data_IF_365147745055
#
_entry.id   IF_365147745055
#
_cell.length_a   1.000
_cell.length_b   1.000
_cell.length_c   1.000
_cell.angle_alpha   90.00
_cell.angle_beta   90.00
_cell.angle_gamma   90.00
#
_symmetry.space_group_name_H-M   'P 1'
#
loop_
_entity.id
_entity.type
_entity.pdbx_description
1 polymer ?
#
# COMPACT_ATOMS: atom_id res chain seq x y z
N UNK A 1 19.31 1.45 36.67
CA UNK A 1 19.58 -0.06 36.69
C UNK A 1 19.96 -0.68 35.18
N UNK A 2 21.36 -0.63 35.27
CA UNK A 2 22.27 -0.94 33.76
C UNK A 2 22.45 -2.46 34.25
N UNK A 3 21.49 -3.38 33.12
CA UNK A 3 21.81 -4.64 32.91
C UNK A 3 22.65 -4.56 32.60
N UNK A 4 24.05 -5.80 33.55
CA UNK A 4 25.37 -6.07 33.19
C UNK A 4 25.16 -6.40 31.58
N UNK A 5 26.01 -6.04 30.52
CA UNK A 5 26.22 -6.42 29.04
C UNK A 5 26.27 -8.25 28.84
N UNK A 6 25.25 -8.71 28.00
CA UNK A 6 25.25 -10.20 28.04
C UNK A 6 27.05 -10.32 27.70
N UNK A 7 27.45 -11.22 28.38
CA UNK A 7 29.20 -11.51 28.11
C UNK A 7 28.98 -11.77 26.36
N UNK A 8 30.54 -11.73 26.50
CA UNK A 8 31.22 -12.45 25.16
C UNK A 8 31.08 -14.13 25.15
N UNK A 9 30.82 -14.61 24.43
CA UNK A 9 30.45 -15.97 24.39
C UNK A 9 31.83 -16.68 22.88
N UNK A 10 32.33 -17.65 23.93
CA UNK A 10 33.16 -18.44 22.71
C UNK A 10 32.40 -19.34 21.18
N UNK A 11 32.71 -18.62 20.22
CA UNK A 11 32.72 -19.56 18.85
C UNK A 11 32.41 -20.54 19.17
N UNK A 12 31.50 -21.38 18.47
CA UNK A 12 31.49 -22.44 17.78
C UNK A 12 32.82 -22.82 17.55
N UNK A 13 33.55 -22.98 16.73
CA UNK A 13 34.95 -22.73 16.16
C UNK A 13 35.95 -23.03 17.32
N UNK A 14 36.10 -21.54 18.00
CA UNK A 14 36.85 -22.13 19.47
C UNK A 14 36.38 -23.47 20.11
N UNK A 15 34.81 -23.75 20.82
CA UNK A 15 34.64 -24.69 21.25
C UNK A 15 35.24 -26.32 20.12
N UNK A 16 34.80 -26.63 19.21
CA UNK A 16 35.63 -27.42 18.55
C UNK A 16 36.65 -27.56 18.12
N UNK A 17 37.75 -26.63 18.24
CA UNK A 17 39.02 -26.50 18.28
C UNK A 17 39.41 -27.51 19.68
N UNK A 18 38.63 -26.23 21.12
CA UNK A 18 39.38 -27.07 22.44
C UNK A 18 39.01 -28.47 22.77
N UNK A 19 38.07 -28.95 21.98
CA UNK A 19 37.44 -30.60 22.11
C UNK A 19 38.29 -31.37 21.26
N UNK A 20 38.60 -30.86 20.55
CA UNK A 20 39.58 -31.82 19.22
C UNK A 20 40.89 -31.64 19.63
N UNK A 21 41.30 -30.35 20.07
CA UNK A 21 43.00 -30.35 21.25
C UNK A 21 43.09 -31.30 22.51
N UNK A 22 42.14 -31.55 22.84
CA UNK A 22 41.85 -32.60 23.72
C UNK A 22 41.76 -34.00 23.42
N UNK A 23 40.66 -34.29 22.34
CA UNK A 23 40.74 -35.53 21.80
C UNK A 23 42.07 -36.09 21.28
N UNK A 24 42.49 -35.02 20.48
CA UNK A 24 43.58 -35.95 19.89
C UNK A 24 45.03 -35.84 20.47
N UNK A 25 45.32 -35.47 21.97
CA UNK A 25 46.04 -35.33 22.89
C UNK A 25 45.93 -36.54 23.70
N UNK A 26 44.76 -37.00 23.92
CA UNK A 26 44.30 -37.88 24.89
C UNK A 26 44.57 -38.82 24.04
N UNK A 27 44.37 -39.20 22.42
CA UNK A 27 44.33 -40.06 21.85
C UNK A 27 45.48 -40.76 21.40
N UNK A 28 46.53 -39.41 21.34
CA UNK A 28 48.15 -39.52 21.08
C UNK A 28 48.66 -40.14 22.52
N UNK A 29 48.58 -39.76 23.77
CA UNK A 29 48.63 -40.49 25.11
C UNK A 29 48.32 -41.65 25.05
N UNK A 30 47.10 -41.92 24.87
CA UNK A 30 46.51 -43.96 24.62
C UNK A 30 46.60 -44.99 23.53
N UNK A 31 47.46 -43.73 22.75
CA UNK A 31 48.49 -44.68 20.93
C UNK A 31 49.48 -44.83 21.42
N UNK A 32 50.48 -43.76 22.37
CA UNK A 32 51.54 -43.94 21.86
C UNK A 32 51.74 -42.82 20.43
N UNK A 33 51.19 -42.29 20.37
CA UNK A 33 51.42 -41.46 18.83
C UNK A 33 51.70 -39.85 18.79
N UNK A 34 52.72 -39.76 18.67
CA UNK A 34 53.46 -38.11 19.33
C UNK A 34 52.84 -37.24 18.14
N UNK A 35 52.39 -37.93 16.92
CA UNK A 35 52.19 -36.82 16.08
C UNK A 35 50.94 -36.66 15.98
N UNK A 36 50.05 -37.40 16.73
CA UNK A 36 48.27 -36.98 17.40
C UNK A 36 48.26 -35.62 18.09
N UNK A 37 49.91 -35.80 19.08
CA UNK A 37 50.00 -34.56 19.93
C UNK A 37 50.31 -33.38 19.83
N UNK A 38 51.45 -33.46 18.45
CA UNK A 38 51.84 -32.25 17.62
C UNK A 38 50.68 -31.50 17.20
N UNK A 39 50.30 -32.03 16.20
CA UNK A 39 48.43 -31.50 15.71
C UNK A 39 47.75 -31.31 16.88
N UNK A 40 47.98 -31.43 17.82
CA UNK A 40 46.30 -31.03 19.33
C UNK A 40 47.18 -29.46 19.98
N UNK A 41 48.81 -29.12 19.59
CA UNK A 41 49.44 -28.00 20.07
C UNK A 41 48.48 -26.80 19.33
N UNK A 42 48.70 -26.68 18.58
CA UNK A 42 48.26 -25.52 17.62
C UNK A 42 47.17 -24.61 17.93
N UNK A 43 46.07 -26.00 18.56
CA UNK A 43 44.49 -25.82 19.00
C UNK A 43 44.39 -25.53 19.47
N UNK A 44 45.19 -26.09 20.73
CA UNK A 44 45.57 -26.08 22.21
C UNK A 44 45.77 -24.47 22.35
N UNK A 45 46.91 -23.79 21.78
CA UNK A 45 47.51 -22.43 21.80
C UNK A 45 46.87 -21.96 21.24
N UNK A 46 45.97 -21.83 20.27
CA UNK A 46 45.08 -21.11 19.90
C UNK A 46 44.35 -20.98 20.94
N UNK A 47 42.89 -21.82 21.59
CA UNK A 47 42.27 -21.89 22.77
C UNK A 47 42.62 -20.98 24.02
N UNK A 48 44.06 -21.11 24.27
CA UNK A 48 44.54 -20.46 25.53
C UNK A 48 45.22 -19.08 25.27
N UNK A 49 45.04 -18.61 24.32
CA UNK A 49 45.56 -17.71 23.67
C UNK A 49 44.69 -16.25 23.37
N UNK A 50 43.23 -17.24 22.67
CA UNK A 50 42.06 -16.48 23.34
C UNK A 50 41.66 -15.95 24.25
N UNK A 51 41.92 -16.82 25.53
CA UNK A 51 41.58 -16.96 26.97
C UNK A 51 42.26 -15.20 27.08
N UNK A 52 43.42 -15.50 27.15
CA UNK A 52 44.40 -14.89 27.80
C UNK A 52 44.60 -13.45 27.74
N UNK A 53 44.22 -12.95 25.55
CA UNK A 53 44.29 -12.05 24.88
C UNK A 53 43.36 -11.12 25.10
N UNK A 54 41.92 -12.12 24.96
CA UNK A 54 40.87 -11.33 24.83
C UNK A 54 40.08 -10.31 25.89
N UNK A 55 39.83 -9.32 25.73
CA UNK A 55 39.42 -7.76 26.16
C UNK A 55 38.04 -7.74 26.11
N UNK A 56 36.88 -7.71 26.61
CA UNK A 56 35.64 -7.11 26.08
C UNK A 56 35.53 -6.10 25.67
N UNK A 57 35.00 -5.65 24.26
CA UNK A 57 34.16 -4.48 24.02
C UNK A 57 33.35 -3.96 24.96
N UNK A 58 33.19 -2.83 25.36
CA UNK A 58 32.45 -1.90 26.20
C UNK A 58 31.43 -1.43 25.39
N UNK A 59 31.74 -0.85 24.44
CA UNK A 59 30.84 -0.33 23.62
C UNK A 59 29.75 -1.49 22.95
N UNK A 60 28.52 -1.32 23.15
CA UNK A 60 27.51 -1.94 21.99
C UNK A 60 27.87 -1.91 20.23
N UNK A 61 27.21 -2.91 19.52
CA UNK A 61 27.75 -3.10 18.46
C UNK A 61 26.56 -2.05 17.85
N UNK A 62 26.28 -1.09 17.25
CA UNK A 62 24.77 -0.08 16.51
C UNK A 62 24.88 -0.44 15.29
N UNK A 63 23.91 -0.70 14.89
CA UNK A 63 23.47 -1.03 12.90
C UNK A 63 22.22 0.18 13.01
N UNK A 64 22.87 1.16 11.93
CA UNK A 64 21.19 2.15 11.35
C UNK A 64 21.42 1.86 10.04
N UNK A 65 20.16 2.03 9.88
CA UNK A 65 19.46 1.84 8.28
C UNK A 65 18.97 3.23 8.01
N UNK A 66 19.50 3.89 6.70
CA UNK A 66 18.99 5.20 5.96
C UNK A 66 18.80 5.05 4.73
N UNK A 67 17.82 6.12 4.40
CA UNK A 67 18.17 6.22 3.17
C UNK A 67 18.96 6.43 2.44
N UNK A 68 19.23 5.82 1.28
CA UNK A 68 20.43 6.51 0.50
C UNK A 68 19.40 7.37 -0.48
N UNK A 69 20.66 8.29 -0.97
CA UNK A 69 20.11 9.95 -1.34
C UNK A 69 20.30 9.91 -3.10
N UNK A 70 20.33 8.50 -3.94
CA UNK A 70 20.30 8.00 -5.01
C UNK A 70 19.63 7.29 -4.95
N UNK A 71 18.16 7.48 -5.43
CA UNK A 71 16.92 6.32 -5.70
C UNK A 71 17.02 6.01 -6.99
N UNK A 72 16.74 4.83 -7.58
CA UNK A 72 16.43 4.22 -9.05
C UNK A 72 15.04 4.07 -9.26
N UNK A 73 14.50 4.59 -9.81
CA UNK A 73 12.77 3.86 -10.54
C UNK A 73 13.36 2.62 -10.20
N UNK A 74 12.03 2.42 -9.01
CA UNK A 74 11.34 0.81 -9.09
C UNK A 74 12.14 -0.08 -7.63
N UNK A 75 13.47 0.76 -7.32
CA UNK A 75 14.50 -0.14 -6.70
C UNK A 75 14.11 1.33 -5.39
N UNK A 76 14.58 0.55 -4.12
CA UNK A 76 14.83 0.99 -2.27
C UNK A 76 16.65 0.94 -2.44
N UNK A 77 17.04 2.10 -2.53
CA UNK A 77 18.31 1.88 -1.88
C UNK A 77 18.82 2.15 -0.77
N UNK A 78 19.42 1.37 0.36
CA UNK A 78 19.19 1.97 1.81
C UNK A 78 20.67 1.37 1.52
N UNK A 79 21.10 1.92 2.90
CA UNK A 79 22.52 3.11 3.69
C UNK A 79 22.66 1.80 4.64
N UNK A 80 23.59 1.20 5.12
CA UNK A 80 23.55 0.34 6.33
C UNK A 80 24.49 0.78 6.79
N UNK A 81 25.20 1.20 8.03
CA UNK A 81 25.83 1.84 8.93
C UNK A 81 26.31 1.15 10.03
N UNK A 82 27.31 0.45 10.08
CA UNK A 82 27.38 -0.34 11.18
C UNK A 82 28.65 0.25 12.17
N UNK A 83 28.67 1.00 13.28
CA UNK A 83 29.59 1.35 14.60
C UNK A 83 29.23 0.39 15.78
N UNK A 84 30.41 0.66 16.42
CA UNK A 84 30.75 0.28 17.91
C UNK A 84 31.72 -0.41 18.10
N UNK A 85 32.03 -1.14 19.17
CA UNK A 85 32.91 -1.63 19.57
C UNK A 85 32.68 -2.83 19.11
N UNK A 86 34.27 -4.10 18.80
CA UNK A 86 34.66 -4.92 18.10
C UNK A 86 34.99 -4.54 16.80
N UNK A 87 35.87 -5.55 16.10
CA UNK A 87 36.56 -5.52 14.95
C UNK A 87 35.66 -5.94 13.90
N UNK A 88 34.93 -7.13 14.18
CA UNK A 88 34.18 -7.53 13.01
C UNK A 88 32.93 -7.59 13.06
N UNK A 89 31.67 -7.74 12.69
CA UNK A 89 30.18 -7.77 12.23
C UNK A 89 29.67 -9.18 11.54
N UNK A 90 28.88 -10.02 12.36
CA UNK A 90 28.20 -10.57 11.38
C UNK A 90 27.20 -9.88 11.09
N UNK A 91 26.67 -9.88 10.19
CA UNK A 91 25.16 -9.71 9.37
C UNK A 91 24.27 -10.28 8.74
N UNK A 92 22.93 -10.34 9.05
CA UNK A 92 22.07 -10.85 8.34
C UNK A 92 21.08 -10.27 7.37
N UNK A 93 21.03 -9.81 6.69
CA UNK A 93 20.53 -8.79 5.89
C UNK A 93 19.60 -9.47 5.34
N UNK A 94 18.00 -9.13 5.42
CA UNK A 94 16.92 -9.58 4.52
C UNK A 94 16.60 -8.27 3.80
N UNK A 95 16.18 -8.25 2.68
CA UNK A 95 15.93 -6.95 1.77
C UNK A 95 14.20 -7.38 1.44
N UNK A 96 13.49 -6.48 0.82
CA UNK A 96 12.38 -6.33 0.77
C UNK A 96 11.47 -7.64 -0.40
N UNK A 97 12.51 -8.23 -1.45
CA UNK A 97 12.33 -9.66 -1.74
C UNK A 97 12.49 -10.67 -1.15
N UNK A 98 12.79 -10.62 0.36
CA UNK A 98 13.33 -11.38 1.01
C UNK A 98 14.14 -12.60 1.16
N UNK A 99 14.88 -11.81 0.20
CA UNK A 99 16.76 -12.43 0.17
C UNK A 99 17.16 -12.08 1.35
N UNK A 100 17.54 -13.19 1.73
CA UNK A 100 18.54 -13.19 3.08
C UNK A 100 19.90 -13.34 2.35
N UNK A 101 20.77 -12.47 3.16
CA UNK A 101 22.80 -12.45 3.03
C UNK A 101 22.83 -12.31 4.46
N UNK A 102 24.22 -13.28 4.19
CA UNK A 102 24.55 -13.46 5.40
C UNK A 102 26.23 -12.83 4.95
N UNK A 103 26.63 -11.44 5.95
CA UNK A 103 27.95 -11.22 5.32
C UNK A 103 28.70 -10.41 6.80
N UNK A 104 30.08 -11.24 6.53
CA UNK A 104 31.21 -10.35 8.14
C UNK A 104 31.61 -9.15 7.16
N UNK A 105 31.70 -7.97 7.93
CA UNK A 105 32.32 -6.78 7.65
C UNK A 105 33.08 -6.13 9.09
N UNK A 106 33.88 -5.74 8.79
CA UNK A 106 34.64 -4.34 9.66
C UNK A 106 33.59 -3.93 10.21
N UNK A 107 33.41 -3.46 11.48
CA UNK A 107 33.04 -2.49 12.48
C UNK A 107 33.65 -1.19 11.89
N UNK A 108 32.53 -0.55 11.75
CA UNK A 108 32.66 1.04 10.80
C UNK A 108 32.58 0.66 9.36
N UNK A 109 32.14 -0.28 9.06
CA UNK A 109 31.66 -0.58 7.30
C UNK A 109 30.56 0.42 7.26
N UNK A 110 30.11 0.92 5.88
CA UNK A 110 29.18 1.29 4.92
C UNK A 110 28.69 0.36 4.12
N UNK A 111 27.27 -0.43 3.78
CA UNK A 111 27.01 -1.21 3.24
C UNK A 111 25.76 -0.70 2.05
N UNK A 112 25.99 -0.65 0.59
CA UNK A 112 24.65 -0.38 0.35
C UNK A 112 24.03 -2.01 -0.51
N UNK A 113 22.71 -1.55 -0.24
CA UNK A 113 21.86 -2.69 -0.49
C UNK A 113 20.95 -1.93 -1.45
N UNK A 114 20.49 -2.83 -2.52
CA UNK A 114 19.48 -2.76 -3.11
C UNK A 114 18.12 -3.50 -3.32
N UNK A 115 17.19 -3.34 -3.31
CA UNK A 115 15.80 -4.46 -3.07
C UNK A 115 15.41 -3.39 -3.69
N UNK A 116 13.93 -4.55 -4.50
CA UNK A 116 13.11 -4.65 -5.58
C UNK A 116 11.42 -4.89 -4.63
N UNK A 117 10.91 -3.90 -4.26
CA UNK A 117 9.93 -4.30 -3.55
C UNK A 117 8.92 -5.00 -4.86
N UNK A 118 8.42 -5.88 -4.45
CA UNK A 118 7.03 -6.71 -4.98
C UNK A 118 5.81 -6.53 -5.04
N UNK A 119 5.56 -5.07 -3.93
CA UNK A 119 4.42 -4.38 -3.69
C UNK A 119 3.70 -3.50 -3.29
N UNK A 120 2.96 -2.46 -3.50
CA UNK A 120 3.20 -0.86 -3.36
C UNK A 120 2.80 -0.55 -1.96
N UNK A 121 2.69 -0.19 -1.10
CA UNK A 121 2.09 0.59 -0.02
C UNK A 121 3.19 0.52 1.21
N UNK A 122 3.41 0.51 2.06
CA UNK A 122 4.20 0.06 3.40
C UNK A 122 4.77 -1.30 2.98
N UNK A 123 6.58 -0.93 3.32
CA UNK A 123 6.94 -2.25 3.13
C UNK A 123 8.31 -2.24 3.81
N UNK A 124 8.80 -3.17 4.27
CA UNK A 124 10.22 -3.80 5.13
C UNK A 124 11.29 -3.56 3.61
N UNK A 125 11.81 -2.23 3.63
CA UNK A 125 12.90 -2.18 2.89
C UNK A 125 14.16 -3.61 2.69
N UNK A 126 14.47 -3.11 4.11
CA UNK A 126 15.48 -3.76 5.16
C UNK A 126 15.56 -4.18 6.22
N UNK A 127 15.54 -5.38 6.45
CA UNK A 127 15.60 -6.07 7.92
C UNK A 127 17.66 -6.31 8.22
N UNK A 128 18.18 -5.82 8.95
CA UNK A 128 19.43 -6.49 9.67
C UNK A 128 19.27 -6.90 11.47
N UNK A 129 20.04 -7.74 11.28
CA UNK A 129 20.35 -8.70 12.79
C UNK A 129 21.75 -8.89 12.45
N UNK A 130 22.30 -8.06 13.82
CA UNK A 130 23.74 -8.34 13.71
C UNK A 130 24.69 -8.75 15.07
N UNK A 131 25.74 -9.12 15.28
CA UNK A 131 26.38 -8.88 16.17
C UNK A 131 27.88 -9.06 16.21
N UNK A 132 28.68 -8.46 17.41
CA UNK A 132 30.21 -8.25 16.82
C UNK A 132 30.90 -9.49 17.21
N UNK A 133 31.77 -9.74 16.45
CA UNK A 133 32.48 -10.71 16.74
C UNK A 133 34.12 -10.52 16.88
N UNK A 134 34.97 -11.28 17.60
CA UNK A 134 36.34 -10.81 17.22
C UNK A 134 36.58 -11.25 15.95
N UNK A 135 38.10 -10.45 15.56
CA UNK A 135 38.45 -10.42 14.65
C UNK A 135 38.84 -11.88 13.59
N UNK A 136 39.52 -12.83 14.53
CA UNK A 136 39.70 -13.99 14.34
C UNK A 136 38.29 -15.34 14.59
N UNK A 137 37.34 -14.19 14.85
CA UNK A 137 35.96 -15.62 15.28
C UNK A 137 35.74 -16.34 16.03
N UNK A 138 36.96 -16.40 16.85
CA UNK A 138 37.21 -17.14 18.42
C UNK A 138 36.27 -16.36 19.49
N UNK A 139 35.52 -15.40 19.43
CA UNK A 139 34.51 -15.12 20.43
C UNK A 139 33.69 -14.33 19.72
N UNK A 140 31.94 -14.54 19.84
CA UNK A 140 30.73 -13.73 19.34
C UNK A 140 30.61 -12.68 20.31
N UNK A 141 29.39 -11.46 20.82
CA UNK A 141 28.88 -11.04 21.50
C UNK A 141 27.43 -12.08 21.75
N UNK A 142 26.96 -12.29 22.94
CA UNK A 142 25.90 -12.48 23.06
C UNK A 142 24.70 -12.10 23.03
N UNK A 143 24.48 -10.59 22.78
CA UNK A 143 23.46 -10.12 22.33
C UNK A 143 23.54 -9.58 20.95
N UNK A 144 22.72 -9.32 20.26
CA UNK A 144 22.05 -9.25 19.30
C UNK A 144 21.31 -7.70 18.85
N UNK A 145 22.04 -7.30 17.87
CA UNK A 145 21.52 -5.88 17.54
C UNK A 145 20.75 -6.10 16.27
N UNK A 146 19.21 -5.50 16.13
CA UNK A 146 18.53 -5.23 15.01
C UNK A 146 17.91 -3.89 14.57
N UNK A 147 17.96 -3.73 13.25
CA UNK A 147 17.54 -2.45 12.84
C UNK A 147 16.94 -2.63 11.27
N UNK A 148 15.39 -1.73 11.55
CA UNK A 148 14.67 -2.20 10.36
C UNK A 148 14.54 -1.15 9.53
N UNK A 149 14.75 -0.78 8.14
CA UNK A 149 14.20 0.10 7.56
C UNK A 149 12.75 0.18 6.86
N UNK A 150 11.70 0.60 6.80
CA UNK A 150 10.75 0.54 6.41
C UNK A 150 10.55 1.70 5.82
N UNK A 151 9.64 1.47 4.52
CA UNK A 151 9.25 2.78 3.38
C UNK A 151 7.73 2.46 2.86
N UNK A 152 7.51 3.47 2.29
CA UNK A 152 6.47 3.56 1.26
C UNK A 152 6.75 3.93 0.26
N UNK A 153 5.91 2.29 -0.32
CA UNK A 153 6.12 2.18 -2.27
C UNK A 153 4.88 3.13 -2.79
N UNK A 154 5.09 3.91 -3.78
CA UNK A 154 3.95 4.50 -4.51
C UNK A 154 3.18 3.49 -5.54
N UNK A 155 2.09 3.41 -5.24
CA UNK A 155 1.32 2.51 -5.99
C UNK A 155 1.56 2.77 -7.58
N UNK A 156 1.43 1.96 -8.51
CA UNK A 156 1.55 2.08 -10.17
C UNK A 156 0.03 2.97 -10.25
N UNK A 157 -0.32 3.46 -11.30
CA UNK A 157 -1.19 4.38 -11.90
C UNK A 157 -1.50 3.74 -13.34
N UNK A 158 -3.07 3.80 -13.62
CA UNK A 158 -3.47 3.50 -14.93
C UNK A 158 -4.14 5.14 -15.35
N UNK A 159 -3.95 5.40 -16.97
CA UNK A 159 -4.54 6.43 -17.52
C UNK A 159 -5.90 5.67 -17.60
N UNK A 160 -7.32 6.54 -17.14
CA UNK A 160 -7.83 6.48 -17.12
C UNK A 160 -9.17 7.50 -18.00
N UNK A 161 -10.16 7.01 -18.76
CA UNK A 161 -11.32 7.91 -18.99
C UNK A 161 -11.77 8.43 -18.23
N UNK A 162 -12.48 9.47 -18.56
CA UNK A 162 -13.87 10.16 -17.77
C UNK A 162 -14.67 9.08 -16.98
N UNK A 163 -14.51 9.41 -15.59
CA UNK A 163 -14.94 8.21 -15.02
C UNK A 163 -16.79 9.01 -14.86
N UNK A 164 -17.50 8.27 -15.02
CA UNK A 164 -19.39 8.25 -14.82
C UNK A 164 -19.67 9.19 -13.90
N UNK A 165 -20.21 9.95 -14.59
CA UNK A 165 -21.10 11.42 -13.40
C UNK A 165 -22.30 11.15 -12.26
N UNK A 166 -21.54 12.19 -11.22
CA UNK A 166 -22.15 11.82 -10.34
C UNK A 166 -23.43 12.06 -10.48
N UNK A 167 -25.11 11.37 -9.50
CA UNK A 167 -26.59 12.08 -9.86
C UNK A 167 -26.75 13.01 -9.76
N UNK A 168 -26.01 13.67 -8.98
CA UNK A 168 -26.08 15.65 -8.77
C UNK A 168 -24.99 16.13 -8.26
N UNK A 169 -24.82 17.29 -9.27
CA UNK A 169 -23.60 17.83 -9.40
C UNK A 169 -23.95 19.29 -8.46
N UNK A 170 -23.29 19.33 -7.42
CA UNK A 170 -23.39 20.44 -6.15
C UNK A 170 -22.59 21.31 -6.05
N UNK A 171 -21.02 21.17 -7.02
CA UNK A 171 -20.41 22.41 -6.56
C UNK A 171 -20.25 23.54 -7.59
N UNK A 172 -20.16 24.85 -6.94
CA UNK A 172 -19.95 26.03 -7.79
C UNK A 172 -19.41 26.23 -9.13
N UNK A 173 -18.27 25.75 -9.12
CA UNK A 173 -16.89 25.73 -10.35
C UNK A 173 -17.01 24.36 -10.71
N UNK A 174 -16.22 24.12 -12.07
CA UNK A 174 -16.34 22.84 -12.47
C UNK A 174 -16.69 22.67 -13.86
N UNK A 175 -15.52 21.28 -14.56
CA UNK A 175 -16.05 21.10 -15.48
C UNK A 175 -17.31 20.39 -16.03
N UNK A 176 -17.94 20.45 -15.80
CA UNK A 176 -19.22 19.61 -15.66
C UNK A 176 -20.89 20.74 -15.85
N UNK A 177 -21.62 20.38 -16.66
CA UNK A 177 -22.93 21.26 -16.97
C UNK A 177 -23.85 20.45 -15.56
N UNK A 178 -24.24 21.52 -14.81
CA UNK A 178 -25.20 21.83 -13.96
C UNK A 178 -26.48 21.90 -14.27
N UNK A 179 -27.82 21.25 -13.57
CA UNK A 179 -28.92 21.52 -13.97
C UNK A 179 -29.60 22.66 -13.36
N UNK A 180 -28.63 23.90 -12.42
CA UNK A 180 -29.06 25.06 -12.11
C UNK A 180 -28.59 26.21 -13.20
N UNK A 181 -29.74 27.35 -13.22
CA UNK A 181 -29.41 28.70 -13.40
C UNK A 181 -28.17 29.37 -13.24
N UNK A 182 -27.44 29.66 -13.91
CA UNK A 182 -25.47 30.12 -13.43
C UNK A 182 -25.28 30.95 -14.60
N UNK A 183 -23.86 30.47 -14.31
CA UNK A 183 -22.72 31.81 -15.42
C UNK A 183 -21.76 31.00 -16.72
N UNK A 184 -22.21 29.68 -16.56
CA UNK A 184 -21.50 28.87 -17.73
C UNK A 184 -21.70 28.97 -19.25
N UNK A 185 -21.16 28.51 -20.20
CA UNK A 185 -21.18 28.29 -21.40
C UNK A 185 -22.35 27.93 -22.38
N UNK A 186 -23.07 27.35 -21.59
CA UNK A 186 -24.01 26.53 -22.72
C UNK A 186 -25.07 27.35 -22.24
N UNK A 187 -26.30 27.46 -23.79
CA UNK A 187 -27.54 27.94 -23.82
C UNK A 187 -28.19 27.03 -23.19
N UNK A 188 -29.35 27.30 -21.69
CA UNK A 188 -30.28 26.35 -21.30
C UNK A 188 -32.12 26.91 -21.89
N UNK A 189 -32.37 28.14 -21.47
CA UNK A 189 -33.21 29.23 -22.41
C UNK A 189 -33.24 30.66 -22.26
N UNK A 190 -34.35 31.02 -22.74
CA UNK A 190 -34.73 32.02 -22.57
C UNK A 190 -36.18 32.55 -22.09
N UNK A 191 -36.37 33.41 -20.65
CA UNK A 191 -36.84 33.43 -19.88
C UNK A 191 -37.05 35.26 -19.90
N UNK A 192 -38.65 35.79 -18.82
CA UNK A 192 -38.66 36.87 -18.58
C UNK A 192 -37.68 37.68 -17.88
N UNK A 193 -37.26 38.42 -17.66
CA UNK A 193 -35.85 39.35 -16.80
C UNK A 193 -37.04 38.89 -15.42
N UNK A 194 -36.30 38.79 -14.68
CA UNK A 194 -36.89 38.98 -12.95
C UNK A 194 -35.83 39.06 -11.67
N UNK A 195 -36.22 39.66 -10.24
CA UNK A 195 -35.43 40.40 -9.55
C UNK A 195 -34.64 39.02 -9.28
N UNK A 196 -33.06 39.69 -9.54
CA UNK A 196 -31.63 38.91 -9.41
C UNK A 196 -31.08 38.97 -10.71
N UNK A 197 -31.87 38.98 -11.95
CA UNK A 197 -31.09 38.99 -13.59
C UNK A 197 -30.38 40.01 -13.59
N UNK A 198 -29.16 39.87 -14.44
CA UNK A 198 -28.04 41.02 -14.56
C UNK A 198 -28.93 41.83 -16.24
N UNK A 199 -28.86 42.79 -16.20
CA UNK A 199 -29.37 43.28 -18.04
C UNK A 199 -28.61 43.26 -18.50
N UNK A 200 -27.45 42.86 -18.35
CA UNK A 200 -26.13 42.24 -19.51
C UNK A 200 -26.23 41.00 -19.99
N UNK A 201 -27.41 40.36 -19.45
CA UNK A 201 -27.73 38.94 -20.18
C UNK A 201 -28.98 39.36 -20.96
N UNK A 202 -29.82 40.48 -20.76
CA UNK A 202 -31.04 40.73 -21.65
C UNK A 202 -30.52 40.21 -23.33
N UNK A 203 -31.27 39.38 -24.03
CA UNK A 203 -31.35 38.70 -25.59
C UNK A 203 -32.07 39.74 -25.71
N UNK A 204 -31.52 41.11 -26.43
CA UNK A 204 -32.12 41.96 -27.14
C UNK A 204 -33.12 41.42 -28.27
N UNK A 205 -32.10 40.59 -29.24
CA UNK A 205 -33.46 40.02 -30.04
C UNK A 205 -34.02 38.90 -30.50
N UNK A 206 -34.17 38.62 -28.92
CA UNK A 206 -35.52 37.32 -28.49
C UNK A 206 -36.54 38.44 -27.85
N UNK A 207 -35.99 39.40 -27.21
CA UNK A 207 -36.92 40.32 -26.73
C UNK A 207 -37.77 40.98 -27.40
N UNK A 208 -36.96 41.71 -28.94
CA UNK A 208 -37.56 42.33 -30.17
C UNK A 208 -38.47 41.08 -30.47
N UNK A 209 -38.36 40.03 -30.65
CA UNK A 209 -39.04 38.82 -31.39
C UNK A 209 -40.32 38.49 -30.28
N UNK A 210 -39.90 38.31 -28.84
CA UNK A 210 -41.23 37.08 -28.48
C UNK A 210 -41.58 38.10 -27.13
N UNK A 211 -41.34 39.26 -27.00
CA UNK A 211 -41.58 39.70 -25.66
C UNK A 211 -43.71 40.01 -26.07
N UNK A 212 -44.21 39.48 -25.01
CA UNK A 212 -45.66 39.75 -24.91
C UNK A 212 -46.47 40.92 -24.92
N UNK A 213 -45.61 41.60 -23.84
CA UNK A 213 -45.64 42.70 -23.45
C UNK A 213 -44.70 44.12 -23.53
N UNK A 214 -45.04 45.20 -23.61
CA UNK A 214 -44.30 46.43 -24.00
C UNK A 214 -43.49 46.79 -22.69
N UNK A 215 -42.37 46.39 -22.90
CA UNK A 215 -40.99 46.74 -21.86
C UNK A 215 -40.63 45.72 -20.69
N UNK A 216 -41.09 44.09 -21.45
CA UNK A 216 -40.76 42.98 -21.21
C UNK A 216 -39.70 42.43 -21.91
N UNK A 217 -38.38 42.70 -21.13
CA UNK A 217 -37.16 42.00 -21.33
C UNK A 217 -36.89 40.46 -21.40
N UNK A 218 -36.23 39.79 -22.20
CA UNK A 218 -35.83 38.73 -21.95
C UNK A 218 -34.59 38.52 -21.67
N UNK A 219 -34.27 37.08 -20.77
CA UNK A 219 -32.94 37.21 -20.31
C UNK A 219 -32.19 35.64 -20.54
N UNK A 220 -31.44 35.42 -21.66
CA UNK A 220 -30.91 34.10 -21.66
C UNK A 220 -30.27 33.56 -20.58
N UNK A 221 -30.56 32.59 -20.04
CA UNK A 221 -30.24 31.66 -19.10
C UNK A 221 -29.11 30.69 -19.23
N UNK A 222 -27.86 30.79 -18.96
CA UNK A 222 -26.80 29.58 -18.78
C UNK A 222 -27.12 28.47 -17.67
N UNK A 223 -26.89 27.07 -17.95
CA UNK A 223 -26.34 26.47 -16.97
C UNK A 223 -25.13 26.52 -16.13
N UNK A 224 -25.20 26.52 -14.97
CA UNK A 224 -23.78 26.35 -14.11
C UNK A 224 -22.69 25.26 -14.46
N UNK A 225 -22.07 25.64 -14.35
CA UNK A 225 -20.53 25.06 -14.29
C UNK A 225 -20.55 24.19 -13.14
N UNK A 226 -20.47 22.97 -12.33
CA UNK A 226 -20.53 22.44 -11.50
C UNK A 226 -19.16 21.44 -11.22
N UNK A 227 -18.55 21.14 -9.96
CA UNK A 227 -17.55 19.77 -9.47
C UNK A 227 -18.41 18.53 -9.44
N UNK A 228 -18.52 17.23 -9.55
CA UNK A 228 -18.33 15.79 -8.81
C UNK A 228 -17.82 15.73 -7.82
N UNK A 229 -18.50 15.49 -6.92
CA UNK A 229 -17.91 14.75 -5.85
C UNK A 229 -17.87 12.95 -5.86
N UNK A 230 -16.45 13.10 -5.56
CA UNK A 230 -16.13 11.60 -6.05
C UNK A 230 -15.27 10.74 -4.35
N UNK A 231 -15.44 9.61 -3.81
CA UNK A 231 -15.43 9.31 -2.79
C UNK A 231 -14.85 7.95 -2.94
N UNK A 232 -13.41 7.56 -2.54
CA UNK A 232 -12.68 6.35 -2.40
C UNK A 232 -12.69 6.08 -1.46
N UNK A 233 -13.59 4.60 -1.04
CA UNK A 233 -13.12 3.82 -0.06
C UNK A 233 -12.59 2.59 -0.02
N UNK A 234 -11.18 2.80 0.86
CA UNK A 234 -10.46 1.44 0.02
C UNK A 234 -10.86 0.42 1.24
N UNK A 235 -11.38 -0.89 1.55
CA UNK A 235 -11.56 -1.71 2.34
C UNK A 235 -9.93 -2.39 2.31
N UNK A 236 -9.50 -2.80 4.19
CA UNK A 236 -7.94 -2.86 4.31
C UNK A 236 -8.31 -3.93 5.05
N UNK A 237 -9.54 -4.76 5.31
CA UNK A 237 -10.04 -5.77 5.80
C UNK A 237 -8.57 -7.33 5.33
N UNK A 238 -8.65 -7.07 4.29
CA UNK A 238 -7.70 -8.50 3.85
C UNK A 238 -6.97 -8.04 2.73
N UNK A 239 -6.13 -8.92 2.75
CA UNK A 239 -4.97 -8.80 1.64
C UNK A 239 -4.51 -9.72 1.15
N UNK A 240 -4.83 -10.24 0.05
CA UNK A 240 -5.34 -11.50 -0.43
C UNK A 240 -4.13 -11.16 -1.72
N UNK A 241 -3.30 -12.44 -1.94
CA UNK A 241 -2.42 -12.35 -3.09
C UNK A 241 -2.95 -13.63 -4.65
N UNK A 242 -2.66 -13.18 -5.65
CA UNK A 242 -2.99 -14.05 -6.93
C UNK A 242 -2.50 -15.60 -6.71
N UNK A 243 -1.80 -15.73 -5.77
CA UNK A 243 -1.83 -17.49 -5.38
C UNK A 243 -1.97 -18.11 -4.34
N UNK A 244 -3.26 -18.23 -4.20
CA UNK A 244 -4.12 -18.68 -3.52
C UNK A 244 -3.62 -19.87 -2.06
N UNK A 245 -2.26 -20.55 -2.79
CA UNK A 245 -1.76 -21.75 -1.63
C UNK A 245 -0.98 -20.82 -0.62
N UNK A 246 -1.05 -19.52 -0.80
CA UNK A 246 -0.27 -18.19 0.14
C UNK A 246 -1.48 -17.57 1.17
N UNK A 247 -2.68 -17.98 0.96
CA UNK A 247 -3.37 -17.40 1.93
C UNK A 247 -3.80 -17.80 3.04
N UNK A 248 -3.80 -16.86 4.54
CA UNK A 248 -4.06 -17.58 5.56
C UNK A 248 -2.59 -17.48 5.98
N UNK A 249 -1.64 -17.22 5.26
CA UNK A 249 -0.06 -17.09 5.55
C UNK A 249 0.90 -15.38 5.72
N UNK A 250 1.84 -15.31 6.59
CA UNK A 250 2.23 -13.84 6.84
C UNK A 250 3.33 -13.84 5.83
N UNK A 251 3.53 -14.42 4.80
CA UNK A 251 4.40 -14.41 3.96
C UNK A 251 3.70 -13.94 2.37
N UNK A 252 3.77 -12.62 1.82
CA UNK A 252 3.53 -12.07 1.04
C UNK A 252 4.31 -11.88 -0.21
N UNK A 253 5.79 -12.62 -0.08
CA UNK A 253 6.93 -12.23 -0.63
C UNK A 253 6.23 -13.57 -1.89
N UNK A 254 6.08 -14.05 -1.62
CA UNK A 254 5.01 -15.71 -2.50
C UNK A 254 3.85 -15.26 -3.26
N UNK A 255 2.72 -14.29 -2.92
CA UNK A 255 1.82 -13.75 -3.37
C UNK A 255 1.22 -13.28 -4.78
N UNK A 256 2.80 -12.96 -5.21
CA UNK A 256 1.98 -12.75 -6.53
C UNK A 256 1.69 -10.91 -6.07
N UNK A 257 1.00 -10.56 -7.31
CA UNK A 257 -0.07 -9.03 -7.05
C UNK A 257 -1.12 -9.58 -6.00
N UNK A 258 -1.58 -8.46 -5.12
CA UNK A 258 -2.13 -8.62 -3.73
C UNK A 258 -3.47 -7.30 -3.72
N UNK A 259 -4.86 -7.80 -3.59
CA UNK A 259 -5.66 -7.24 -3.37
C UNK A 259 -5.52 -5.59 -3.14
N UNK A 260 -4.50 -5.34 -2.20
CA UNK A 260 -4.26 -4.02 -1.98
C UNK A 260 -3.56 -3.22 -2.71
N UNK A 261 -2.56 -3.96 -3.40
CA UNK A 261 -1.56 -3.28 -4.91
C UNK A 261 -2.55 -2.77 -5.69
N UNK A 262 -3.51 -3.95 -6.05
CA UNK A 262 -5.09 -3.62 -6.96
C UNK A 262 -5.42 -2.20 -6.48
N UNK A 263 -6.06 -2.05 -5.18
CA UNK A 263 -6.74 -1.88 -4.69
C UNK A 263 -6.03 -0.02 -4.27
N UNK A 264 -4.94 -0.04 -4.13
CA UNK A 264 -4.01 1.13 -4.23
C UNK A 264 -3.96 2.06 -5.39
N UNK A 265 -3.98 1.05 -6.33
CA UNK A 265 -3.40 1.43 -7.55
C UNK A 265 -5.11 1.88 -8.30
N UNK A 266 -6.32 1.51 -8.13
CA UNK A 266 -7.31 1.91 -8.62
C UNK A 266 -7.62 3.38 -7.67
N UNK A 267 -7.42 3.12 -6.90
CA UNK A 267 -7.80 4.00 -5.80
C UNK A 267 -6.86 5.48 -6.87
N UNK A 268 -5.39 5.50 -6.91
CA UNK A 268 -5.05 6.45 -7.26
C UNK A 268 -5.23 6.87 -8.91
N UNK A 269 -5.68 5.70 -9.38
CA UNK A 269 -6.37 6.22 -11.01
C UNK A 269 -7.49 6.91 -10.93
N UNK A 270 -7.93 6.03 -10.57
CA UNK A 270 -9.64 7.08 -10.03
C UNK A 270 -9.40 8.53 -9.83
N UNK A 271 -8.11 8.39 -8.35
CA UNK A 271 -8.11 10.05 -8.37
C UNK A 271 -7.21 10.81 -9.04
N UNK A 272 -6.93 10.38 -9.74
CA UNK A 272 -6.05 11.33 -10.91
C UNK A 272 -7.21 11.65 -12.19
N UNK A 273 -7.63 10.77 -12.66
CA UNK A 273 -8.66 10.78 -13.24
C UNK A 273 -10.32 11.72 -12.97
N UNK A 274 -10.56 12.16 -11.78
CA UNK A 274 -11.76 12.89 -11.37
C UNK A 274 -10.53 14.16 -11.05
N UNK A 275 -9.65 14.31 -11.06
CA UNK A 275 -8.93 15.19 -10.04
C UNK A 275 -8.43 16.32 -11.85
N UNK A 276 -8.06 15.56 -12.58
CA UNK A 276 -7.58 16.09 -13.93
C UNK A 276 -9.13 16.78 -14.77
N UNK A 277 -10.42 16.18 -14.46
CA UNK A 277 -11.38 17.16 -14.93
C UNK A 277 -12.11 18.05 -13.94
N UNK A 278 -11.35 18.21 -12.92
CA UNK A 278 -11.51 19.20 -12.11
C UNK A 278 -12.68 18.78 -10.70
N UNK A 279 -12.99 17.75 -10.72
CA UNK A 279 -13.61 17.04 -10.02
C UNK A 279 -12.98 17.36 -8.33
N UNK A 280 -13.96 17.05 -6.68
CA UNK A 280 -13.41 16.92 -5.80
C UNK A 280 -13.60 15.56 -5.40
N UNK A 281 -12.32 15.32 -5.28
CA UNK A 281 -11.76 13.40 -4.05
C UNK A 281 -11.78 13.58 -2.83
N UNK A 282 -12.56 12.50 -2.21
CA UNK A 282 -12.36 12.27 -0.85
C UNK A 282 -11.90 10.98 -1.41
N UNK A 283 -11.26 10.71 0.06
CA UNK A 283 -10.44 9.35 0.61
C UNK A 283 -10.76 8.71 1.54
N UNK A 284 -10.75 7.18 1.97
CA UNK A 284 -11.07 6.76 3.20
C UNK A 284 -10.67 5.36 3.18
N UNK A 285 -9.41 5.23 3.84
CA UNK A 285 -9.14 3.67 4.27
C UNK A 285 -10.29 3.02 5.75
N UNK A 286 -11.19 1.89 5.16
CA UNK A 286 -12.12 0.99 5.86
C UNK A 286 -11.31 0.50 6.71
N UNK A 287 -10.68 1.06 8.06
CA UNK A 287 -10.35 0.40 9.16
C UNK A 287 -10.50 1.25 10.16
N UNK A 288 -10.51 1.04 11.17
CA UNK A 288 -10.23 0.96 12.75
C UNK A 288 -8.97 2.29 12.54
N UNK A 289 -9.41 3.79 12.78
CA UNK A 289 -8.05 5.02 12.68
C UNK A 289 -7.82 4.79 11.15
N UNK A 290 -8.50 4.47 10.62
CA UNK A 290 -7.95 4.87 9.09
C UNK A 290 -7.73 5.70 8.91
N UNK A 291 -6.78 5.97 7.92
CA UNK A 291 -6.73 7.47 7.42
C UNK A 291 -7.74 8.16 6.34
N UNK A 292 -8.11 9.08 6.55
CA UNK A 292 -9.32 9.69 5.83
C UNK A 292 -8.54 11.12 5.30
N UNK A 293 -8.91 11.36 4.14
CA UNK A 293 -8.59 13.01 3.35
C UNK A 293 -9.69 13.32 2.80
N UNK A 294 -10.46 14.85 3.34
CA UNK A 294 -11.13 15.31 2.47
C UNK A 294 -10.96 16.00 1.08
N UNK A 295 -13.22 15.63 0.58
CA UNK A 295 -12.57 16.07 -0.85
C UNK A 295 -12.39 17.57 -1.22
N UNK A 296 -11.02 17.65 -1.51
CA UNK A 296 -10.65 18.83 -2.84
C UNK A 296 -10.37 18.27 -4.03
N UNK A 297 -10.26 19.90 -4.74
CA UNK A 297 -9.35 19.07 -6.12
C UNK A 297 -7.88 20.12 -6.25
N UNK A 298 -7.68 19.38 -7.59
CA UNK A 298 -5.96 20.28 -7.51
C UNK A 298 -4.89 19.27 -7.63
N UNK A 299 -3.40 19.48 -8.26
CA UNK A 299 -2.42 18.74 -8.13
C UNK A 299 -1.91 18.98 -6.89
N UNK A 300 -2.23 19.65 -5.58
CA UNK A 300 -1.68 19.31 -4.45
C UNK A 300 -2.34 18.90 -4.05
N UNK A 301 -3.50 18.68 -3.73
CA UNK A 301 -4.69 17.91 -3.19
C UNK A 301 -4.30 15.94 -4.00
N UNK A 302 -3.81 15.82 -5.01
CA UNK A 302 -3.95 14.39 -5.84
C UNK A 302 -2.24 14.07 -5.24
N UNK A 303 -1.24 15.00 -4.97
CA UNK A 303 0.02 14.55 -4.30
C UNK A 303 -0.50 13.96 -2.67
N UNK A 304 -0.89 14.48 -1.97
CA UNK A 304 -1.86 14.22 -0.69
C UNK A 304 -2.28 13.14 -0.58
N UNK A 305 -3.64 12.95 -1.66
CA UNK A 305 -4.03 11.67 -2.01
C UNK A 305 -3.33 10.32 -1.96
N UNK A 306 -2.34 10.76 -2.97
CA UNK A 306 -1.74 9.32 -3.73
C UNK A 306 -0.40 8.92 -2.13
N UNK A 307 -0.03 9.70 -1.44
CA UNK A 307 0.74 10.06 -0.03
C UNK A 307 0.05 9.06 0.71
N UNK A 308 -1.63 9.13 0.57
CA UNK A 308 -2.33 8.31 1.84
C UNK A 308 -2.64 7.21 1.38
N UNK A 309 -3.13 7.12 -0.02
CA UNK A 309 -3.27 5.80 -0.87
C UNK A 309 -1.97 5.20 -0.50
N UNK A 310 -0.92 5.23 -0.82
CA UNK A 310 0.90 4.97 -0.86
C UNK A 310 0.80 4.41 0.89
N UNK A 311 0.04 5.19 1.50
CA UNK A 311 0.49 4.91 3.58
C UNK A 311 -0.51 3.86 4.02
N UNK A 312 -1.24 3.51 2.60
CA UNK A 312 -2.68 2.92 3.32
C UNK A 312 -2.32 0.73 3.44
N UNK A 313 -1.99 0.26 4.84
CA UNK A 313 -1.33 -1.34 4.69
C UNK A 313 -2.79 -1.97 4.99
N UNK A 314 -2.78 -3.15 5.33
CA UNK A 314 -3.77 -3.92 5.45
C UNK A 314 -4.34 -3.56 7.01
N UNK A 315 -5.46 -3.52 7.28
CA UNK A 315 -5.82 -3.59 8.98
C UNK A 315 -5.63 -5.16 9.78
N UNK A 316 -4.73 -4.83 10.93
CA UNK A 316 -4.68 -6.31 11.63
C UNK A 316 -6.23 -6.36 12.18
N UNK A 317 -5.93 -7.52 13.57
CA UNK A 317 -7.08 -8.23 13.56
C UNK A 317 -8.32 -7.38 13.76
N UNK A 318 -8.39 -6.14 14.15
CA UNK A 318 -9.49 -5.47 13.97
C UNK A 318 -9.96 -4.92 13.15
N UNK A 319 -10.76 -5.61 12.41
CA UNK A 319 -11.10 -5.82 11.11
C UNK A 319 -12.33 -4.67 10.78
N UNK A 320 -13.03 -4.48 11.66
CA UNK A 320 -14.63 -4.17 11.88
C UNK A 320 -14.61 -2.18 11.51
N UNK A 321 -14.49 -1.82 11.04
CA UNK A 321 -14.57 -0.22 10.77
C UNK A 321 -16.24 0.18 11.75
N UNK A 322 -16.05 0.90 12.49
CA UNK A 322 -16.91 1.14 13.78
C UNK A 322 -17.60 2.40 13.15
N UNK A 323 -17.52 3.40 12.14
CA UNK A 323 -18.15 4.40 11.83
C UNK A 323 -17.78 4.82 9.95
N UNK A 324 -19.28 5.33 9.38
CA UNK A 324 -19.52 5.44 8.07
C UNK A 324 -18.52 6.42 8.04
N UNK A 325 -17.90 6.64 6.99
CA UNK A 325 -17.20 8.12 6.36
C UNK A 325 -18.16 9.25 6.13
N UNK A 326 -18.44 10.39 6.42
CA UNK A 326 -18.93 11.05 5.93
C UNK A 326 -18.96 11.35 4.53
N UNK A 327 -20.01 11.53 3.81
CA UNK A 327 -20.30 11.60 2.10
C UNK A 327 -21.10 12.82 1.77
N UNK A 328 -20.75 13.32 1.14
CA UNK A 328 -21.27 14.68 0.61
C UNK A 328 -22.37 13.63 -0.30
N UNK A 329 -23.15 14.74 -0.38
CA UNK A 329 -24.65 14.12 -0.88
C UNK A 329 -25.01 13.99 -2.44
N UNK A 330 -25.35 13.17 -3.19
CA UNK A 330 -24.68 12.75 -4.77
C UNK A 330 -23.98 12.68 -5.02
N UNK A 331 -23.07 12.08 -4.30
CA UNK A 331 -21.31 11.53 -4.74
C UNK A 331 -21.58 10.13 -5.68
N UNK A 332 -20.44 10.41 -6.22
CA UNK A 332 -19.88 9.07 -6.93
C UNK A 332 -19.47 8.25 -5.83
N UNK A 333 -19.49 7.22 -5.69
CA UNK A 333 -18.14 6.22 -4.32
C UNK A 333 -18.21 5.31 -5.26
N UNK A 334 -16.78 4.93 -4.99
CA UNK A 334 -15.74 3.88 -5.32
C UNK A 334 -15.48 2.94 -4.38
N UNK A 335 -16.00 1.73 -4.05
CA UNK A 335 -15.54 0.80 -3.15
C UNK A 335 -14.85 0.44 -3.57
N UNK A 336 -14.04 -0.04 -2.72
CA UNK A 336 -12.84 -1.19 -3.14
C UNK A 336 -12.04 -1.74 -2.45
N UNK A 337 -12.68 -3.09 -3.01
CA UNK A 337 -12.79 -4.64 -1.75
C UNK A 337 -12.46 -5.76 -2.74
N UNK A 338 -12.22 -6.71 -2.00
CA UNK A 338 -12.58 -8.54 -2.39
C UNK A 338 -13.49 -8.49 -1.90
N UNK A 339 -14.48 -7.75 -0.96
CA UNK A 339 -16.25 -8.81 -0.98
C UNK A 339 -16.39 -9.83 -0.47
N UNK A 340 -15.35 -10.32 -0.11
CA UNK A 340 -15.65 -11.85 0.92
C UNK A 340 -16.47 -11.60 2.14
N UNK A 341 -16.35 -10.13 2.95
CA UNK A 341 -16.38 -10.37 4.27
C UNK A 341 -17.46 -9.87 4.47
N UNK A 342 -18.38 -9.48 3.03
CA UNK A 342 -19.82 -8.53 3.56
C UNK A 342 -19.40 -7.14 3.57
N UNK A 343 -18.85 -6.46 4.24
CA UNK A 343 -18.74 -5.50 5.03
C UNK A 343 -19.10 -4.22 4.08
N UNK A 344 -17.76 -4.50 3.33
CA UNK A 344 -18.14 -3.82 2.13
C UNK A 344 -19.38 -3.00 1.00
N UNK A 345 -19.80 -4.59 0.84
CA UNK A 345 -21.33 -4.85 0.14
C UNK A 345 -22.03 -4.39 0.97
N UNK A 346 -22.38 -4.25 2.56
CA UNK A 346 -23.43 -3.65 3.20
C UNK A 346 -23.29 -2.05 3.01
N UNK A 347 -22.13 -1.68 2.87
CA UNK A 347 -21.67 0.13 2.95
C UNK A 347 -21.99 0.36 1.61
N UNK A 348 -21.45 -0.44 0.93
CA UNK A 348 -22.00 0.14 -1.11
C UNK A 348 -23.43 -0.06 -0.65
N UNK A 349 -24.46 -1.25 -0.22
CA UNK A 349 -25.88 -0.89 -0.33
C UNK A 349 -26.28 -0.23 0.62
N UNK A 350 -26.04 0.68 1.55
CA UNK A 350 -26.19 1.77 2.77
C UNK A 350 -25.93 3.18 1.72
N UNK A 351 -25.09 3.23 1.22
CA UNK A 351 -24.88 4.50 0.30
C UNK A 351 -25.62 4.31 -1.11
N UNK A 352 -25.82 3.29 -1.87
CA UNK A 352 -26.92 3.13 -2.48
C UNK A 352 -28.44 3.70 -1.99
N UNK A 353 -28.63 3.27 -1.03
CA UNK A 353 -30.19 3.58 -0.52
C UNK A 353 -30.35 5.47 -0.36
N UNK A 354 -28.96 5.57 0.20
CA UNK A 354 -29.22 7.25 0.26
C UNK A 354 -29.36 7.45 -0.70
N UNK A 355 -28.91 7.28 -2.04
CA UNK A 355 -28.79 8.29 -3.41
C UNK A 355 -27.77 8.45 -3.81
N UNK A 356 -26.40 7.79 -3.19
CA UNK A 356 -25.29 8.13 -4.21
C UNK A 356 -25.33 6.75 -5.69
N UNK A 357 -24.51 7.32 -6.61
CA UNK A 357 -23.67 6.53 -7.34
C UNK A 357 -22.98 4.96 -6.97
N UNK A 358 -22.58 4.08 -6.93
CA UNK A 358 -22.29 3.26 -6.03
C UNK A 358 -21.29 2.60 -7.18
N UNK A 359 -19.97 2.58 -7.16
CA UNK A 359 -19.02 1.39 -7.66
C UNK A 359 -18.26 0.81 -6.73
N UNK A 360 -18.88 -0.50 -7.17
CA UNK A 360 -18.08 -2.01 -6.36
C UNK A 360 -16.81 -1.90 -7.19
N UNK A 361 -15.75 -1.75 -6.46
CA UNK A 361 -14.85 -1.87 -7.64
C UNK A 361 -13.57 -3.33 -6.86
N UNK A 362 -14.27 -4.59 -7.66
CA UNK A 362 -13.59 -5.84 -7.33
C UNK A 362 -11.82 -5.82 -7.05
N UNK A 363 -11.17 -5.81 -6.23
CA UNK A 363 -9.72 -5.42 -5.71
C UNK A 363 -9.46 -7.17 -6.49
N UNK A 364 -9.89 -8.15 -6.06
CA UNK A 364 -9.46 -9.52 -6.26
C UNK A 364 -8.40 -9.65 -7.25
N UNK A 365 -7.49 -9.91 -7.43
CA UNK A 365 -6.29 -10.51 -8.30
C UNK A 365 -6.91 -11.65 -9.06
N UNK A 366 -6.07 -11.88 -10.35
CA UNK A 366 -6.41 -12.87 -11.11
C UNK A 366 -5.81 -14.18 -10.37
N UNK A 367 -6.76 -15.37 -10.00
CA UNK A 367 -6.21 -16.08 -9.06
C UNK A 367 -4.91 -17.34 -9.56
N UNK A 368 -4.69 -17.41 -8.86
CA UNK A 368 -3.12 -19.20 -9.54
C UNK A 368 -3.67 -19.78 -8.18
N UNK A 369 -4.32 -20.81 -8.84
CA UNK A 369 -4.85 -21.94 -8.15
C UNK A 369 -3.75 -23.37 -8.28
N UNK A 370 -3.02 -22.92 -8.45
CA UNK A 370 -1.48 -23.97 -8.64
C UNK A 370 -1.46 -24.50 -7.05
N UNK A 371 -1.13 -25.83 -6.91
CA UNK A 371 -0.87 -25.99 -5.23
C UNK A 371 -2.00 -26.35 -4.46
N UNK A 372 -2.90 -26.51 -4.72
CA UNK A 372 -4.42 -26.16 -3.49
C UNK A 372 -4.32 -28.09 -3.73
N UNK A 373 -4.84 -28.31 -2.53
CA UNK A 373 -5.44 -29.61 -2.58
C UNK A 373 -6.47 -30.00 -2.95
N UNK A 374 -6.99 -30.99 -2.78
CA UNK A 374 -8.91 -31.14 -3.66
C UNK A 374 -9.33 -30.75 -2.42
N UNK A 375 -9.33 -30.26 -1.05
CA UNK A 375 -10.21 -29.93 -0.27
C UNK A 375 -10.20 -28.05 -0.46
N UNK A 376 -8.92 -27.89 -0.40
CA UNK A 376 -8.71 -26.39 -0.48
C UNK A 376 -9.27 -25.97 -2.15
N UNK A 377 -9.26 -26.94 -3.15
CA UNK A 377 -9.76 -26.23 -4.30
C UNK A 377 -11.03 -25.97 -4.17
N UNK A 378 -11.65 -27.28 -3.32
CA UNK A 378 -13.39 -27.34 -2.82
C UNK A 378 -13.71 -25.89 -2.12
N UNK A 379 -12.95 -25.82 -0.78
CA UNK A 379 -12.96 -24.75 -0.04
C UNK A 379 -12.93 -23.19 -0.82
N UNK A 380 -12.46 -23.08 -1.84
CA UNK A 380 -12.33 -21.84 -2.64
C UNK A 380 -13.34 -21.69 -3.64
N UNK A 381 -14.11 -22.94 -4.18
CA UNK A 381 -15.40 -22.93 -5.05
C UNK A 381 -16.07 -22.45 -4.03
N UNK A 382 -16.12 -22.89 -3.18
CA UNK A 382 -17.79 -22.97 -1.99
C UNK A 382 -17.49 -20.56 -2.08
N UNK A 383 -16.11 -20.39 -1.36
CA UNK A 383 -16.29 -18.69 -0.63
C UNK A 383 -16.70 -18.15 -2.02
N UNK A 384 -16.09 -18.66 -3.41
CA UNK A 384 -16.07 -17.56 -5.02
C UNK A 384 -17.46 -18.02 -4.99
N UNK A 385 -18.25 -18.83 -4.88
CA UNK A 385 -19.85 -18.83 -4.76
C UNK A 385 -20.75 -17.58 -4.14
N UNK A 386 -20.15 -17.78 -3.04
CA UNK A 386 -20.67 -17.05 -1.58
C UNK A 386 -20.07 -15.20 -2.23
N UNK A 387 -19.13 -15.33 -2.78
CA UNK A 387 -18.79 -13.96 -3.38
C UNK A 387 -19.59 -13.69 -4.52
N UNK A 388 -20.01 -14.63 -5.33
CA UNK A 388 -21.02 -14.04 -6.36
C UNK A 388 -21.85 -13.70 -6.11
N UNK A 389 -22.80 -14.31 -5.15
CA UNK A 389 -23.79 -14.34 -5.05
C UNK A 389 -24.05 -12.95 -4.29
N UNK A 390 -23.26 -12.08 -3.41
CA UNK A 390 -22.69 -10.75 -2.88
C UNK A 390 -22.76 -9.82 -4.16
N UNK A 391 -21.96 -10.01 -5.21
CA UNK A 391 -22.70 -9.27 -6.16
C UNK A 391 -23.57 -9.26 -7.28
N UNK A 392 -23.96 -10.32 -6.83
CA UNK A 392 -25.65 -10.43 -7.94
C UNK A 392 -26.61 -9.49 -6.72
N UNK A 393 -26.09 -9.88 -5.52
CA UNK A 393 -27.34 -8.80 -4.44
C UNK A 393 -26.68 -7.32 -4.67
N UNK A 394 -25.42 -6.82 -5.09
CA UNK A 394 -25.15 -5.60 -5.59
C UNK A 394 -25.77 -4.72 -6.24
N UNK A 395 -25.79 -5.85 -7.84
CA UNK A 395 -26.14 -5.75 -9.21
C UNK A 395 -27.78 -5.59 -8.91
N UNK A 396 -28.37 -6.14 -8.30
CA UNK A 396 -29.95 -5.90 -7.97
C UNK A 396 -30.34 -4.80 -7.28
N UNK A 397 -29.60 -4.72 -6.19
CA UNK A 397 -29.52 -2.93 -6.00
C UNK A 397 -29.43 -1.67 -6.53
N UNK A 398 -28.90 -2.25 -8.03
CA UNK A 398 -28.50 -0.90 -8.65
C UNK A 398 -26.55 -0.41 -8.37
N UNK A 399 -26.22 -1.29 -7.38
CA UNK A 399 -24.96 -0.68 -7.58
C UNK A 399 -24.11 -1.18 -8.66
N UNK A 400 -23.31 -0.47 -9.25
CA UNK A 400 -22.20 -0.85 -10.75
C UNK A 400 -21.03 -1.74 -10.28
N UNK A 401 -20.74 -2.29 -11.09
CA UNK A 401 -19.59 -3.64 -10.51
C UNK A 401 -18.55 -3.32 -12.00
N UNK A 402 -17.49 -3.27 -10.64
CA UNK A 402 -16.10 -3.30 -11.67
C UNK A 402 -15.08 -4.14 -10.96
N UNK A 403 -14.52 -4.77 -12.14
CA UNK A 403 -13.09 -5.96 -12.01
C UNK A 403 -12.20 -5.13 -12.30
N UNK A 404 -11.29 -4.95 -11.50
CA UNK A 404 -9.95 -3.79 -11.49
C UNK A 404 -9.12 -4.94 -12.29
N UNK A 405 -8.82 -6.07 -12.43
CA UNK A 405 -7.90 -7.08 -12.65
C UNK A 405 -7.91 -7.15 -14.03
N UNK A 406 -8.98 -6.77 -14.51
CA UNK A 406 -9.84 -7.36 -15.90
C UNK A 406 -8.75 -5.68 -17.09
N UNK A 407 -9.80 -5.14 -17.68
CA UNK A 407 -9.64 -4.01 -18.11
C UNK A 407 -10.60 -3.02 -17.96
N UNK A 408 -10.51 -2.05 -16.72
CA UNK A 408 -11.12 -1.05 -16.34
C UNK A 408 -11.73 -0.11 -17.13
N UNK A 409 -10.42 0.08 -17.95
CA UNK A 409 -11.05 1.04 -19.14
C UNK A 409 -12.04 0.84 -19.91
N UNK A 410 -12.36 -0.03 -20.68
CA UNK A 410 -13.55 -0.58 -21.14
C UNK A 410 -14.48 -0.75 -20.20
N UNK A 411 -14.30 -0.85 -19.26
CA UNK A 411 -15.81 -1.50 -17.96
C UNK A 411 -16.00 0.49 -17.64
N UNK A 412 -15.43 1.27 -17.23
CA UNK A 412 -15.51 2.83 -16.95
C UNK A 412 -15.77 3.33 -18.51
N UNK A 413 -15.44 2.87 -19.32
CA UNK A 413 -16.15 3.65 -20.98
C UNK A 413 -17.65 3.06 -20.93
N UNK A 414 -17.72 1.35 -20.84
CA UNK A 414 -19.67 1.29 -21.09
C UNK A 414 -20.34 2.04 -19.68
N UNK A 415 -20.00 1.90 -18.51
CA UNK A 415 -20.65 2.74 -17.54
C UNK A 415 -20.97 4.02 -17.25
N UNK A 416 -20.05 4.93 -17.90
CA UNK A 416 -20.16 6.15 -18.23
C UNK A 416 -21.36 6.51 -19.99
N UNK A 417 -21.36 5.38 -20.33
CA UNK A 417 -22.13 5.67 -21.53
C UNK A 417 -23.31 5.16 -21.45
N UNK A 418 -23.86 3.93 -20.66
CA UNK A 418 -24.74 3.61 -20.38
C UNK A 418 -25.98 4.85 -19.60
N UNK A 419 -25.64 5.65 -19.66
CA UNK A 419 -26.64 6.83 -18.76
C UNK A 419 -26.92 8.02 -19.66
N UNK A 420 -25.92 8.20 -21.04
CA UNK A 420 -26.67 8.81 -21.98
C UNK A 420 -27.83 8.73 -22.39
N UNK A 421 -28.01 6.95 -22.67
CA UNK A 421 -29.15 6.27 -23.50
C UNK A 421 -30.43 6.66 -22.51
N UNK A 422 -30.59 6.95 -21.46
CA UNK A 422 -31.73 7.01 -20.59
C UNK A 422 -32.25 7.78 -20.41
N UNK A 423 -31.74 9.35 -20.58
CA UNK A 423 -32.33 10.45 -21.39
C UNK A 423 -32.72 10.92 -22.18
N UNK A 424 -33.68 9.77 -22.87
CA UNK A 424 -34.51 10.22 -24.56
C UNK A 424 -36.10 10.44 -23.60
#
# INVERSE_FOLDING_TARGET
MTTRGDAWRSSASLRIAAVSAIVLAGGGIATARPDLIALAVPLALWTVLQRLTSTDPVEPLTIAVRPHAEQHQGRLREEIVVSGAGEIAELSITQAERRKTRVVVPVSSRILVDSRPGHSGPVEAVRVIGRSAAGDGARLAGETVSATARRTVTPAMRMLPRLPLAPRLTGLHGAHEGSRPGQGGDFRDIHPFAPGDELRRVDWRATARAARRPGELLVRRTNTLSDASVVLAVDTAEDLGEVVATWGGDDLSRAGTTSLDLAREAARSLASAAIAVGDRVAYHALAPGGRSVRGATGSRHLARLTTAIAATGAAGDDRRYRRTPPVPHGSVIAVLSTFFDGAAAELALMWRAAGHRVIAVDTLPDLDRGRLSPQQSLALRIVLAEREDIFAGLAEAGVETLRWAADPVVALTALARARTGGRR
#
